data_IF_272798801613
#
_entry.id   IF_272798801613
#
_cell.length_a   1.000
_cell.length_b   1.000
_cell.length_c   1.000
_cell.angle_alpha   90.00
_cell.angle_beta   90.00
_cell.angle_gamma   90.00
#
_symmetry.space_group_name_H-M   'P 1'
#
loop_
_entity.id
_entity.type
_entity.pdbx_description
1 polymer ?
#
# COMPACT_ATOMS: atom_id res chain seq x y z
N UNK A 1 33.58 -6.37 50.11
CA UNK A 1 32.79 -7.31 49.53
C UNK A 1 31.91 -6.37 48.41
N UNK A 2 32.41 -5.56 46.93
CA UNK A 2 31.54 -4.45 46.64
C UNK A 2 30.86 -5.29 45.61
N UNK A 3 29.25 -5.36 45.56
CA UNK A 3 28.74 -5.74 44.50
C UNK A 3 28.64 -4.41 43.20
N UNK A 4 28.81 -4.88 42.51
CA UNK A 4 28.67 -4.31 41.33
C UNK A 4 27.81 -4.76 40.33
N UNK A 5 26.91 -3.24 40.77
CA UNK A 5 25.42 -3.44 40.14
C UNK A 5 26.11 -2.87 38.93
N UNK A 6 26.12 -3.82 38.33
CA UNK A 6 26.04 -3.67 36.62
C UNK A 6 24.16 -3.42 36.35
N UNK A 7 24.03 -2.14 36.39
CA UNK A 7 23.20 -1.24 35.85
C UNK A 7 22.93 -1.63 33.94
N UNK A 8 22.28 -2.90 33.64
CA UNK A 8 22.34 -2.58 32.61
C UNK A 8 21.32 -1.52 31.62
N UNK A 9 21.66 -0.86 30.79
CA UNK A 9 20.95 0.17 29.73
C UNK A 9 20.29 -0.29 29.16
N UNK A 10 18.71 -0.58 29.31
CA UNK A 10 17.76 -1.14 28.54
C UNK A 10 17.85 -0.21 27.58
N UNK A 11 18.47 -0.32 26.42
CA UNK A 11 18.66 0.67 25.15
C UNK A 11 17.20 0.30 24.54
N UNK A 12 16.39 1.22 25.47
CA UNK A 12 15.20 1.22 24.52
C UNK A 12 14.87 1.65 23.33
N UNK A 13 15.33 1.03 21.83
CA UNK A 13 14.99 1.54 20.61
C UNK A 13 14.00 2.27 20.19
N UNK A 14 13.56 3.15 20.57
CA UNK A 14 12.09 3.76 19.98
C UNK A 14 13.00 4.20 18.80
N UNK A 15 12.95 3.13 17.81
CA UNK A 15 12.98 3.42 16.57
C UNK A 15 11.49 3.43 16.03
N UNK A 16 11.81 4.52 14.85
CA UNK A 16 9.79 4.34 13.98
C UNK A 16 9.46 2.96 13.74
N UNK A 17 8.43 2.74 14.36
CA UNK A 17 7.67 1.30 13.99
C UNK A 17 7.72 0.42 12.47
N UNK A 18 8.54 0.29 12.68
CA UNK A 18 9.01 -0.34 11.77
C UNK A 18 7.79 -1.35 11.09
N UNK A 19 7.64 -2.14 9.80
CA UNK A 19 6.74 -3.28 9.66
C UNK A 19 6.90 -4.70 10.48
N UNK A 20 5.96 -4.89 10.48
CA UNK A 20 5.91 -6.65 11.42
C UNK A 20 6.45 -7.27 10.14
N UNK A 21 7.70 -8.13 10.58
CA UNK A 21 7.95 -9.20 10.39
C UNK A 21 6.79 -9.92 9.45
N UNK A 22 6.82 -10.69 8.24
CA UNK A 22 5.71 -11.22 7.98
C UNK A 22 5.31 -13.15 8.50
N UNK A 23 4.70 -13.25 8.38
CA UNK A 23 4.00 -14.00 8.45
C UNK A 23 4.23 -15.25 7.64
N UNK A 24 4.75 -16.30 8.18
CA UNK A 24 4.98 -17.35 6.77
C UNK A 24 3.84 -18.29 6.13
N UNK A 25 2.64 -18.17 7.55
CA UNK A 25 1.36 -18.57 6.83
C UNK A 25 0.90 -17.99 6.20
N UNK A 26 1.37 -16.71 5.71
CA UNK A 26 0.37 -15.62 4.73
C UNK A 26 1.17 -15.41 3.37
N UNK A 27 0.25 -14.37 2.91
CA UNK A 27 0.67 -13.59 1.95
C UNK A 27 0.81 -12.07 2.16
N UNK A 28 2.05 -11.74 2.17
CA UNK A 28 2.66 -10.44 1.89
C UNK A 28 2.25 -9.50 0.94
N UNK A 29 1.83 -8.63 0.83
CA UNK A 29 1.64 -7.14 0.10
C UNK A 29 2.29 -6.04 0.43
N UNK A 30 3.10 -5.77 -0.19
CA UNK A 30 3.69 -4.49 -0.43
C UNK A 30 3.12 -3.21 -1.11
N UNK A 31 2.91 -2.35 -0.49
CA UNK A 31 2.67 -0.73 -1.40
C UNK A 31 3.55 0.16 -2.08
N UNK A 32 3.60 0.71 -3.22
CA UNK A 32 4.65 0.92 -3.53
C UNK A 32 3.74 2.47 -4.68
N UNK A 33 4.84 3.10 -4.42
CA UNK A 33 3.90 4.73 -5.40
C UNK A 33 5.14 5.37 -5.36
N UNK A 34 4.68 6.42 -6.38
CA UNK A 34 5.52 7.55 -7.22
C UNK A 34 5.93 8.33 -5.50
N UNK A 35 6.39 9.66 -5.57
CA UNK A 35 6.91 10.73 -4.47
C UNK A 35 5.21 11.69 -4.85
N UNK A 36 4.91 12.10 -4.06
CA UNK A 36 4.44 13.36 -3.86
C UNK A 36 2.68 12.98 -4.56
N UNK A 37 2.54 11.54 -3.92
CA UNK A 37 1.33 10.86 -3.78
C UNK A 37 1.38 9.56 -2.72
N UNK A 38 -0.06 9.42 -2.15
CA UNK A 38 -0.12 8.39 -1.51
C UNK A 38 -0.87 7.15 -1.43
N UNK A 39 -0.59 5.99 -0.99
CA UNK A 39 -1.43 4.47 -1.80
C UNK A 39 -1.31 4.23 0.01
N UNK A 40 -2.48 3.93 0.16
CA UNK A 40 -2.72 3.24 1.27
C UNK A 40 -3.48 2.01 1.14
N UNK A 41 -3.56 0.69 2.11
CA UNK A 41 -4.65 -0.66 2.09
C UNK A 41 -5.57 0.01 2.60
N UNK A 42 -7.03 0.02 2.26
CA UNK A 42 -8.39 0.44 2.34
C UNK A 42 -9.31 -1.11 2.99
N UNK A 43 -9.25 -1.71 2.42
CA UNK A 43 -10.07 -3.27 2.26
C UNK A 43 -9.43 -4.72 2.08
N UNK A 44 -9.92 -5.35 2.90
CA UNK A 44 -9.63 -6.86 1.90
C UNK A 44 -10.84 -7.52 1.83
N UNK A 45 -11.32 -8.39 0.75
CA UNK A 45 -12.70 -8.93 1.06
C UNK A 45 -14.15 -8.02 1.26
N UNK A 46 -13.98 -6.91 1.28
CA UNK A 46 -15.15 -5.95 1.94
C UNK A 46 -15.01 -5.73 3.41
N UNK A 47 -13.69 -6.29 3.81
CA UNK A 47 -13.43 -5.72 5.54
C UNK A 47 -12.30 -4.78 5.60
N UNK A 48 -12.58 -4.05 6.27
CA UNK A 48 -11.56 -2.83 6.68
C UNK A 48 -9.99 -3.60 7.07
N UNK A 49 -9.48 -3.04 6.04
CA UNK A 49 -7.84 -3.64 6.99
C UNK A 49 -7.14 -3.09 7.97
N UNK A 50 -6.49 -3.35 8.71
CA UNK A 50 -6.32 -3.11 10.33
C UNK A 50 -5.04 -2.22 10.00
N UNK A 51 -4.05 -2.53 9.00
CA UNK A 51 -3.20 -1.69 8.85
C UNK A 51 -2.83 -1.14 7.37
N UNK A 52 -2.35 0.35 7.44
CA UNK A 52 -2.78 1.16 6.22
C UNK A 52 -1.48 0.89 4.94
N UNK A 53 -0.43 0.28 5.81
CA UNK A 53 1.04 0.29 4.97
C UNK A 53 0.98 -0.63 4.16
N UNK A 54 0.48 -2.07 4.71
CA UNK A 54 0.45 -2.70 3.86
C UNK A 54 -0.90 -3.96 3.51
N UNK A 55 -0.83 -5.37 2.90
CA UNK A 55 -2.13 -6.06 3.45
C UNK A 55 -0.81 -7.62 3.54
N UNK A 56 -1.53 -7.80 4.35
CA UNK A 56 -1.48 -10.05 4.79
C UNK A 56 -2.69 -10.21 4.58
N UNK A 57 -2.62 -11.96 4.06
CA UNK A 57 -4.24 -12.18 3.47
C UNK A 57 -3.49 -13.38 3.63
N UNK A 58 -4.56 -14.72 4.11
CA UNK A 58 -4.27 -16.12 3.83
C UNK A 58 -4.15 -16.69 2.57
N UNK A 59 -3.51 -17.69 2.20
CA UNK A 59 -3.63 -18.12 1.07
C UNK A 59 -5.20 -17.67 0.40
N UNK A 60 -4.94 -18.24 -1.47
CA UNK A 60 -6.40 -17.97 -1.95
C UNK A 60 -6.47 -16.83 -2.43
N UNK A 61 -7.78 -16.76 -2.92
CA UNK A 61 -8.21 -15.48 -3.40
C UNK A 61 -9.20 -14.83 -2.58
N UNK A 62 -8.20 -13.18 -3.08
CA UNK A 62 -8.78 -12.12 -2.27
C UNK A 62 -8.81 -10.95 -3.41
N UNK A 63 -9.75 -10.07 -2.57
CA UNK A 63 -9.79 -8.81 -3.56
C UNK A 63 -9.46 -7.54 -2.41
N UNK A 64 -8.20 -6.79 -2.84
CA UNK A 64 -7.89 -6.22 -2.21
C UNK A 64 -7.97 -4.81 -3.13
N UNK A 65 -8.72 -3.66 -2.08
CA UNK A 65 -9.04 -2.16 -2.41
C UNK A 65 -7.88 -1.39 -1.41
N UNK A 66 -7.53 -0.12 -2.49
CA UNK A 66 -6.23 0.59 -1.84
C UNK A 66 -6.63 1.75 -2.49
N UNK A 67 -6.73 3.27 -1.50
CA UNK A 67 -7.01 4.10 -1.89
C UNK A 67 -5.53 5.17 -2.29
N UNK A 68 -5.63 5.37 -3.27
CA UNK A 68 -4.68 6.55 -4.25
C UNK A 68 -4.96 7.64 -4.17
N UNK A 69 -4.19 8.43 -3.43
CA UNK A 69 -4.47 9.60 -3.52
C UNK A 69 -2.91 10.88 -4.51
N UNK A 70 -3.87 11.41 -5.31
CA UNK A 70 -2.47 12.27 -6.22
C UNK A 70 -2.77 13.81 -6.68
N UNK A 71 -1.77 14.10 -6.70
CA UNK A 71 -2.05 15.36 -7.74
C UNK A 71 -2.36 15.39 -9.41
N UNK A 72 -2.78 16.34 -9.52
CA UNK A 72 -3.10 16.74 -11.26
C UNK A 72 -2.84 17.96 -11.63
N UNK A 73 -2.07 17.52 -12.74
CA UNK A 73 -1.23 19.09 -12.89
C UNK A 73 -2.42 19.97 -13.76
N UNK A 74 -2.61 21.29 -13.27
CA UNK A 74 -3.72 22.15 -13.74
C UNK A 74 -3.45 22.64 -15.48
N UNK A 75 -2.60 22.18 -15.95
CA UNK A 75 -2.48 22.14 -17.45
C UNK A 75 -3.32 21.01 -17.95
N UNK A 76 -3.67 20.00 -17.41
CA UNK A 76 -4.22 18.63 -17.95
C UNK A 76 -5.80 18.97 -17.92
N UNK A 77 -5.96 19.87 -17.05
CA UNK A 77 -7.78 20.08 -16.85
C UNK A 77 -8.22 21.47 -18.04
N UNK A 78 -7.31 21.93 -18.39
CA UNK A 78 -8.00 23.16 -19.26
C UNK A 78 -8.02 24.47 -18.51
N UNK A 79 -7.55 25.59 -18.49
CA UNK A 79 -8.09 26.92 -17.62
C UNK A 79 -6.91 27.58 -16.76
N UNK A 80 -6.62 28.52 -16.61
CA UNK A 80 -6.17 28.74 -16.17
C UNK A 80 -6.48 28.70 -14.22
N UNK A 81 -5.40 27.79 -13.64
CA UNK A 81 -5.35 26.84 -12.41
C UNK A 81 -3.38 27.43 -11.73
N UNK A 82 -3.44 27.83 -10.31
CA UNK A 82 -2.42 28.22 -10.19
C UNK A 82 -2.05 27.13 -8.82
N UNK A 83 -2.71 25.96 -8.94
CA UNK A 83 -2.46 25.00 -8.30
C UNK A 83 -3.14 23.75 -8.48
N UNK A 84 -2.53 22.39 -7.76
CA UNK A 84 -2.57 21.31 -8.14
C UNK A 84 -4.09 20.51 -7.78
N UNK A 85 -4.95 20.06 -8.39
CA UNK A 85 -6.11 19.38 -7.84
C UNK A 85 -5.98 17.79 -7.69
N UNK A 86 -5.64 17.74 -6.66
CA UNK A 86 -5.77 16.23 -5.47
C UNK A 86 -6.80 15.16 -6.25
N UNK A 87 -6.61 14.00 -6.52
CA UNK A 87 -7.56 13.01 -6.28
C UNK A 87 -7.45 12.08 -5.63
N UNK A 88 -8.66 11.56 -5.10
CA UNK A 88 -8.58 10.93 -4.25
C UNK A 88 -9.75 9.59 -4.71
N UNK A 89 -8.94 8.30 -5.32
CA UNK A 89 -9.67 7.28 -5.57
C UNK A 89 -9.17 5.91 -5.13
N UNK A 90 -10.73 5.06 -5.66
CA UNK A 90 -9.91 3.68 -4.64
C UNK A 90 -9.90 3.10 -6.03
N UNK A 91 -9.01 1.65 -6.01
CA UNK A 91 -8.63 0.70 -7.29
C UNK A 91 -8.58 -0.17 -6.13
N UNK A 92 -9.45 -1.60 -6.85
CA UNK A 92 -9.74 -2.88 -6.74
C UNK A 92 -9.09 -3.95 -7.53
N UNK A 93 -7.85 -4.43 -6.78
CA UNK A 93 -7.69 -5.69 -7.56
C UNK A 93 -7.62 -6.97 -7.30
N UNK A 94 -8.23 -7.74 -7.76
CA UNK A 94 -8.05 -9.24 -7.74
C UNK A 94 -7.41 -10.15 -7.80
N UNK A 95 -6.96 -10.97 -7.31
CA UNK A 95 -6.09 -11.95 -7.28
C UNK A 95 -6.63 -13.63 -6.62
N UNK A 96 -5.87 -14.67 -7.59
CA UNK A 96 -7.02 -15.89 -6.93
C UNK A 96 -6.15 -16.44 -6.60
N UNK A 97 -4.75 -16.63 -6.56
CA UNK A 97 -3.83 -17.42 -6.40
C UNK A 97 -2.47 -16.84 -5.20
N UNK A 98 -2.82 -16.31 -4.02
CA UNK A 98 -1.99 -15.43 -3.02
C UNK A 98 -1.49 -17.03 -2.41
N UNK A 99 -0.18 -16.48 -2.46
CA UNK A 99 0.40 -17.96 -1.89
C UNK A 99 1.15 -17.70 -0.41
N UNK A 100 0.82 -18.64 0.62
CA UNK A 100 1.58 -18.43 2.31
C UNK A 100 3.12 -18.73 1.81
N UNK A 101 3.92 -17.66 2.34
CA UNK A 101 5.43 -17.51 2.97
C UNK A 101 5.67 -17.01 1.42
N UNK A 102 4.86 -15.99 0.53
CA UNK A 102 4.78 -15.25 -0.88
C UNK A 102 4.93 -13.97 -0.41
N UNK A 103 6.17 -13.18 -0.88
CA UNK A 103 5.65 -11.88 -0.93
C UNK A 103 5.34 -11.11 -1.96
N UNK A 104 4.30 -10.40 -2.19
CA UNK A 104 3.66 -9.39 -3.93
C UNK A 104 4.07 -7.86 -3.60
N UNK A 105 4.37 -7.12 -4.19
CA UNK A 105 3.94 -5.73 -4.87
C UNK A 105 2.66 -5.09 -5.39
N UNK A 106 2.29 -4.42 -4.82
CA UNK A 106 1.00 -3.67 -5.30
C UNK A 106 1.67 -1.96 -5.69
N UNK A 107 1.97 -1.93 -6.95
CA UNK A 107 2.28 -0.38 -7.61
C UNK A 107 0.97 0.06 -7.57
N UNK A 108 0.91 1.47 -7.36
CA UNK A 108 -0.25 2.81 -7.81
C UNK A 108 0.69 3.70 -8.87
N UNK A 109 -0.61 4.19 -9.62
CA UNK A 109 0.51 5.52 -10.61
C UNK A 109 -0.73 6.04 -11.16
N UNK A 110 -0.44 6.82 -11.70
CA UNK A 110 -1.61 7.04 -12.88
C UNK A 110 -0.96 8.00 -14.34
N UNK A 111 -2.19 8.24 -15.21
CA UNK A 111 -1.55 9.07 -16.07
C UNK A 111 -2.49 9.80 -16.52
N UNK A 112 -2.18 11.29 -16.29
CA UNK A 112 -3.09 12.48 -16.16
C UNK A 112 -4.00 12.18 -14.90
N UNK A 113 -5.29 12.10 -14.85
CA UNK A 113 -6.10 11.98 -13.41
C UNK A 113 -6.60 10.79 -13.63
N UNK A 114 -6.38 9.47 -14.61
CA UNK A 114 -6.71 8.52 -14.56
C UNK A 114 -5.55 7.42 -14.10
N UNK A 115 -6.14 6.54 -12.26
CA UNK A 115 -5.25 6.15 -11.43
C UNK A 115 -5.10 4.80 -12.22
N UNK A 116 -4.21 3.68 -12.13
CA UNK A 116 -3.86 2.85 -12.32
C UNK A 116 -3.16 1.63 -10.87
N UNK A 117 -3.40 0.90 -10.73
CA UNK A 117 -2.80 -0.60 -10.12
C UNK A 117 -2.40 -1.55 -10.35
N UNK A 118 -1.14 -1.93 -10.11
CA UNK A 118 -1.23 -3.53 -10.89
C UNK A 118 -0.35 -4.35 -9.51
N UNK A 119 -0.56 -5.39 -9.59
CA UNK A 119 0.04 -6.94 -8.52
C UNK A 119 0.89 -7.68 -9.10
N UNK A 120 2.39 -7.51 -8.64
CA UNK A 120 3.65 -8.22 -9.06
C UNK A 120 3.71 -9.15 -8.35
N UNK A 121 3.98 -10.68 -8.46
CA UNK A 121 4.63 -11.30 -8.03
C UNK A 121 6.22 -11.72 -7.76
N UNK A 122 6.99 -12.21 -6.57
CA UNK A 122 8.30 -11.96 -6.60
C UNK A 122 9.56 -12.33 -7.67
N UNK A 123 8.67 -12.39 -8.86
CA UNK A 123 9.20 -12.54 -10.38
C UNK A 123 9.01 -11.05 -11.07
N UNK A 124 8.46 -10.69 -10.39
CA UNK A 124 8.03 -9.11 -10.78
C UNK A 124 7.14 -9.54 -12.26
N UNK A 125 6.10 -10.19 -12.20
CA UNK A 125 5.22 -10.83 -12.83
C UNK A 125 3.83 -9.87 -12.75
N UNK A 126 3.27 -9.45 -13.62
CA UNK A 126 1.92 -8.76 -13.11
C UNK A 126 0.86 -10.28 -13.50
N UNK A 127 0.21 -10.33 -12.31
CA UNK A 127 -0.58 -11.50 -11.70
C UNK A 127 -2.31 -10.63 -11.25
N UNK A 128 -2.07 -9.42 -11.48
CA UNK A 128 -3.31 -8.85 -11.08
C UNK A 128 -3.24 -7.30 -11.38
N UNK A 129 -4.40 -6.64 -12.36
CA UNK A 129 -4.27 -5.46 -12.44
C UNK A 129 -5.69 -4.79 -11.91
N UNK A 130 -5.22 -3.34 -11.08
CA UNK A 130 -6.66 -2.69 -10.57
C UNK A 130 -7.97 -1.97 -11.55
N UNK A 131 -8.93 -2.24 -11.06
CA UNK A 131 -9.97 -1.46 -11.49
C UNK A 131 -10.24 -0.35 -10.61
N UNK A 132 -10.44 0.74 -11.24
CA UNK A 132 -11.34 2.33 -10.61
C UNK A 132 -12.58 1.58 -9.93
N UNK A 133 -12.94 1.59 -8.87
CA UNK A 133 -13.54 1.75 -7.87
C UNK A 133 -15.11 3.03 -7.30
N UNK A 134 -13.77 3.92 -7.71
CA UNK A 134 -14.74 5.19 -7.42
C UNK A 134 -13.02 6.48 -7.30
N UNK A 135 -13.55 7.49 -7.69
CA UNK A 135 -12.73 8.62 -7.66
C UNK A 135 -13.54 9.87 -6.61
N UNK A 136 -12.86 10.87 -5.63
CA UNK A 136 -13.67 11.46 -5.11
C UNK A 136 -12.85 12.85 -5.45
N UNK A 137 -13.47 14.38 -5.69
CA UNK A 137 -12.55 15.50 -5.74
C UNK A 137 -12.38 15.99 -4.32
N UNK A 138 -11.67 16.21 -3.41
CA UNK A 138 -11.07 16.75 -2.66
C UNK A 138 -10.83 18.59 -2.67
#
# INVERSE_FOLDING_TARGET
MRTLMLTGGLLMLAGCAGLPDPDPTQAWIDLETHQDTALQALEVDDKTSTDKRYFEVPPGSHELVVRYQFPVEPTNIGGPATEPLWRDCQLSVKFKDFNAGQRYQLQAGNIGFRPWAKLYDQQRKVVGQGQPAGCQRT
#
